data_IF_294892311864
#
_entry.id   IF_294892311864
#
_cell.length_a   1.000
_cell.length_b   1.000
_cell.length_c   1.000
_cell.angle_alpha   90.00
_cell.angle_beta   90.00
_cell.angle_gamma   90.00
#
_symmetry.space_group_name_H-M   'P 1'
#
loop_
_entity.id
_entity.type
_entity.pdbx_description
1 polymer ?
#
# COMPACT_ATOMS: atom_id res chain seq x y z
N UNK A 1 -50.66 32.66 6.00
CA UNK A 1 -50.05 34.19 5.83
C UNK A 1 -48.88 34.01 5.18
N UNK A 2 -48.90 33.70 3.78
CA UNK A 2 -49.64 34.70 2.85
C UNK A 2 -49.17 36.07 3.38
N UNK A 3 -47.96 36.65 2.47
CA UNK A 3 -47.96 37.49 1.52
C UNK A 3 -47.20 37.61 0.43
N UNK A 4 -47.12 37.42 -0.62
CA UNK A 4 -46.78 38.12 -2.22
C UNK A 4 -47.20 39.69 -1.78
N UNK A 5 -46.25 40.13 -3.21
CA UNK A 5 -46.90 41.77 -3.72
C UNK A 5 -45.69 42.26 -4.16
N UNK A 6 -45.96 42.81 -5.51
CA UNK A 6 -45.55 42.51 -6.52
C UNK A 6 -44.60 42.93 -7.46
N UNK A 7 -44.51 42.51 -8.79
CA UNK A 7 -43.85 42.98 -10.11
C UNK A 7 -44.01 44.88 -10.07
N UNK A 8 -42.95 45.21 -10.75
CA UNK A 8 -42.95 46.28 -11.75
C UNK A 8 -42.67 45.87 -12.82
N UNK A 9 -42.85 46.32 -13.85
CA UNK A 9 -42.89 46.01 -15.43
C UNK A 9 -42.65 47.43 -16.13
N UNK A 10 -42.17 47.74 -17.26
CA UNK A 10 -43.11 48.19 -18.66
C UNK A 10 -41.82 49.03 -19.12
N UNK A 11 -41.17 48.80 -20.17
CA UNK A 11 -40.84 49.56 -21.12
C UNK A 11 -39.22 50.09 -21.52
N UNK A 12 -38.66 49.65 -22.78
CA UNK A 12 -39.40 49.49 -24.09
C UNK A 12 -38.15 49.95 -25.59
N UNK A 13 -38.05 48.44 -26.41
CA UNK A 13 -37.19 48.96 -27.52
C UNK A 13 -35.88 50.17 -27.58
N UNK A 14 -35.22 49.46 -29.02
CA UNK A 14 -35.04 48.56 -29.99
C UNK A 14 -33.62 48.54 -30.46
N UNK A 15 -33.26 47.90 -30.36
CA UNK A 15 -32.22 47.75 -31.67
C UNK A 15 -31.09 49.28 -32.15
N UNK A 16 -29.97 49.22 -31.48
CA UNK A 16 -28.93 50.12 -32.47
C UNK A 16 -27.60 48.87 -32.35
N UNK A 17 -27.52 48.21 -32.80
CA UNK A 17 -26.63 48.00 -34.15
C UNK A 17 -25.24 48.03 -33.84
N UNK A 18 -24.31 47.07 -33.53
CA UNK A 18 -23.09 46.93 -34.13
C UNK A 18 -22.09 47.35 -33.24
N UNK A 19 -21.47 47.18 -32.38
CA UNK A 19 -20.05 46.96 -31.79
C UNK A 19 -19.88 45.43 -31.08
N UNK A 20 -20.57 44.73 -31.04
CA UNK A 20 -20.40 43.41 -30.74
C UNK A 20 -19.44 42.27 -31.48
N UNK A 21 -18.43 42.42 -31.94
CA UNK A 21 -17.83 41.58 -33.06
C UNK A 21 -16.11 41.43 -33.15
N UNK A 22 -15.38 42.06 -32.00
CA UNK A 22 -14.00 42.17 -32.04
C UNK A 22 -13.71 42.46 -31.08
N UNK A 23 -13.98 42.40 -29.82
CA UNK A 23 -13.47 42.46 -28.12
C UNK A 23 -13.71 41.19 -27.12
N UNK A 24 -14.50 40.29 -27.71
CA UNK A 24 -14.94 38.73 -27.31
C UNK A 24 -14.52 37.84 -27.57
N UNK A 25 -13.19 37.67 -27.68
CA UNK A 25 -12.79 36.64 -27.90
C UNK A 25 -11.03 36.33 -27.91
N UNK A 26 -10.53 36.90 -26.58
CA UNK A 26 -9.45 36.62 -25.97
C UNK A 26 -9.55 36.92 -24.25
N UNK A 27 -10.82 35.84 -23.81
CA UNK A 27 -10.83 35.31 -22.45
C UNK A 27 -9.72 35.25 -21.66
N UNK A 28 -9.40 35.66 -20.80
CA UNK A 28 -9.03 34.59 -19.38
C UNK A 28 -8.37 33.60 -19.33
N UNK A 29 -7.09 33.77 -20.54
CA UNK A 29 -6.40 32.60 -20.39
C UNK A 29 -4.75 32.67 -20.39
N UNK A 30 -4.04 33.79 -19.34
CA UNK A 30 -2.38 33.74 -19.38
C UNK A 30 -2.51 34.33 -17.79
N UNK A 31 -3.61 33.98 -16.82
CA UNK A 31 -2.69 34.31 -15.24
C UNK A 31 -3.55 33.38 -14.29
N UNK A 32 -3.02 32.28 -14.45
CA UNK A 32 -3.22 31.10 -14.04
C UNK A 32 -2.28 30.16 -14.15
N UNK A 33 -0.90 29.64 -13.81
CA UNK A 33 0.27 28.73 -14.04
C UNK A 33 1.63 28.88 -13.28
N UNK A 34 1.28 29.28 -12.34
CA UNK A 34 2.39 29.46 -11.49
C UNK A 34 1.72 27.88 -10.73
N UNK A 35 2.61 27.26 -10.79
CA UNK A 35 2.84 26.03 -10.03
C UNK A 35 2.62 24.50 -11.02
N UNK A 36 3.54 24.22 -12.17
CA UNK A 36 4.43 23.57 -12.49
C UNK A 36 5.49 22.79 -11.50
N UNK A 37 4.69 22.74 -10.48
CA UNK A 37 4.59 21.47 -9.34
C UNK A 37 6.01 20.22 -10.22
N UNK A 38 7.36 19.95 -9.84
CA UNK A 38 7.95 19.15 -10.20
C UNK A 38 6.97 17.62 -10.21
N UNK A 39 6.90 17.48 -11.64
CA UNK A 39 6.15 16.35 -11.97
C UNK A 39 7.71 15.22 -11.02
N UNK A 40 7.43 14.54 -9.84
CA UNK A 40 8.16 13.18 -9.70
C UNK A 40 7.61 12.45 -10.55
N UNK A 41 8.87 11.94 -11.48
CA UNK A 41 8.70 11.03 -12.23
C UNK A 41 8.87 9.62 -11.25
N UNK A 42 7.65 8.88 -11.52
CA UNK A 42 7.98 7.62 -11.15
C UNK A 42 9.27 7.27 -10.71
N UNK A 43 10.16 6.88 -9.18
CA UNK A 43 11.60 6.84 -9.19
C UNK A 43 11.15 5.01 -9.39
N UNK A 44 12.09 4.52 -10.64
CA UNK A 44 12.01 3.11 -10.89
C UNK A 44 12.97 3.01 -9.67
N UNK A 45 12.76 3.23 -8.45
CA UNK A 45 13.44 2.44 -7.29
C UNK A 45 13.67 0.56 -7.75
N UNK A 46 15.07 0.14 -7.78
CA UNK A 46 15.34 -0.98 -7.93
C UNK A 46 14.54 -1.70 -6.83
N UNK A 47 14.45 -3.52 -7.40
CA UNK A 47 13.51 -3.94 -5.80
C UNK A 47 14.95 -4.72 -5.13
N UNK A 48 14.80 -4.97 -3.82
CA UNK A 48 16.22 -5.69 -3.08
C UNK A 48 14.93 -7.23 -2.30
N UNK A 49 15.73 -8.20 -2.60
CA UNK A 49 15.39 -9.44 -1.84
C UNK A 49 15.94 -9.21 -0.57
N UNK A 50 14.70 -9.87 0.39
CA UNK A 50 15.20 -10.08 1.77
C UNK A 50 15.34 -11.42 2.53
N UNK A 51 16.06 -12.28 3.46
CA UNK A 51 15.53 -13.67 3.63
C UNK A 51 15.33 -13.40 5.39
N UNK A 52 14.06 -14.47 6.03
CA UNK A 52 14.00 -14.36 7.54
C UNK A 52 13.35 -15.91 7.49
N UNK A 53 14.27 -16.22 8.86
CA UNK A 53 14.15 -17.47 9.33
C UNK A 53 13.03 -17.66 10.52
N UNK A 54 12.39 -18.34 10.95
CA UNK A 54 11.62 -18.42 12.55
C UNK A 54 11.14 -20.24 12.69
N UNK A 55 10.96 -20.51 13.66
CA UNK A 55 10.43 -22.09 13.87
C UNK A 55 9.08 -21.74 14.26
N UNK A 56 8.66 -22.99 13.74
CA UNK A 56 7.11 -23.28 14.52
C UNK A 56 7.27 -23.66 15.71
N UNK A 57 6.35 -23.79 16.94
CA UNK A 57 5.74 -24.38 17.79
C UNK A 57 5.89 -26.21 17.59
N UNK A 58 6.87 -26.96 18.71
CA UNK A 58 7.07 -28.17 18.04
C UNK A 58 5.97 -29.20 18.84
N UNK A 59 4.67 -28.64 18.02
CA UNK A 59 3.55 -29.12 18.11
C UNK A 59 2.81 -29.91 16.41
N UNK A 60 3.12 -31.21 16.68
CA UNK A 60 2.36 -31.59 15.07
C UNK A 60 1.57 -30.66 14.88
N UNK A 61 0.32 -30.80 15.77
CA UNK A 61 -1.02 -30.29 15.02
C UNK A 61 -1.28 -28.82 15.02
N UNK A 62 0.00 -27.95 15.36
CA UNK A 62 -0.09 -26.53 14.91
C UNK A 62 0.84 -26.40 13.79
N UNK A 63 1.93 -27.09 13.86
CA UNK A 63 2.48 -27.49 12.25
C UNK A 63 1.43 -27.58 11.08
N UNK A 64 0.91 -28.84 11.53
CA UNK A 64 -0.48 -28.63 10.31
C UNK A 64 -1.50 -27.61 10.44
N UNK A 65 -2.13 -26.99 11.00
CA UNK A 65 -2.44 -26.00 11.13
C UNK A 65 -2.14 -24.37 10.37
N UNK A 66 -0.91 -24.19 10.87
CA UNK A 66 -0.22 -23.38 10.02
C UNK A 66 0.05 -23.78 8.47
N UNK A 67 0.37 -24.46 8.35
CA UNK A 67 0.17 -25.24 7.10
C UNK A 67 -0.69 -25.09 6.10
N UNK A 68 -2.03 -25.24 7.05
CA UNK A 68 -3.25 -25.13 6.03
C UNK A 68 -3.67 -23.63 5.75
N UNK A 69 -3.57 -23.17 6.97
CA UNK A 69 -3.81 -21.83 6.71
C UNK A 69 -3.03 -20.77 5.66
N UNK A 70 -2.13 -21.49 5.76
CA UNK A 70 -0.72 -20.91 4.33
C UNK A 70 -1.38 -21.83 2.76
N UNK A 71 -2.13 -22.42 2.76
CA UNK A 71 -2.81 -22.97 1.60
C UNK A 71 -3.70 -21.91 0.75
N UNK A 72 -4.33 -21.28 1.67
CA UNK A 72 -5.16 -19.95 1.26
C UNK A 72 -5.33 -19.26 2.05
N UNK A 73 -4.29 -17.81 1.67
CA UNK A 73 -4.31 -17.12 2.74
C UNK A 73 -5.64 -15.68 3.02
N UNK A 74 -5.98 -15.50 3.45
CA UNK A 74 -6.87 -14.61 3.75
C UNK A 74 -7.44 -13.25 2.87
N UNK A 75 -7.97 -13.08 1.77
CA UNK A 75 -8.09 -12.22 0.93
C UNK A 75 -6.79 -10.63 1.52
N UNK A 76 -8.00 -10.63 2.33
CA UNK A 76 -7.69 -9.06 2.85
C UNK A 76 -6.14 -9.00 3.76
N UNK A 77 -5.48 -10.08 3.60
CA UNK A 77 -3.92 -10.39 4.14
C UNK A 77 -3.00 -9.75 3.23
N UNK A 78 -3.64 -10.23 1.63
CA UNK A 78 -2.72 -10.26 0.56
C UNK A 78 -2.64 -8.52 -0.18
N UNK A 79 -4.37 -8.26 0.22
CA UNK A 79 -5.09 -6.80 -0.05
C UNK A 79 -3.71 -5.75 1.13
N UNK A 80 -3.62 -6.08 1.93
CA UNK A 80 -2.62 -5.33 3.02
C UNK A 80 -1.55 -5.40 2.62
N UNK A 81 -0.37 -6.42 2.30
CA UNK A 81 0.79 -6.62 1.34
C UNK A 81 0.91 -5.86 0.39
N UNK A 82 -0.23 -5.96 -0.49
CA UNK A 82 -0.12 -5.00 -1.85
C UNK A 82 -0.07 -3.66 -1.46
N UNK A 83 -0.89 -3.16 -0.60
CA UNK A 83 -1.42 -1.94 0.19
C UNK A 83 0.42 -1.22 0.40
N UNK A 84 0.59 -2.12 1.64
CA UNK A 84 2.20 -2.03 2.03
C UNK A 84 3.49 -1.69 0.72
N UNK A 85 3.34 -2.02 -0.25
CA UNK A 85 3.80 -1.99 -1.60
C UNK A 85 5.17 -3.46 -1.41
N UNK A 86 4.47 -4.46 -0.84
CA UNK A 86 5.51 -6.15 -0.98
C UNK A 86 5.04 -6.57 -2.31
N UNK A 87 6.69 -6.87 -3.25
CA UNK A 87 6.41 -7.02 -4.37
C UNK A 87 6.44 -8.91 -4.72
N UNK A 88 6.81 -9.45 -3.69
CA UNK A 88 6.74 -10.94 -3.77
C UNK A 88 6.87 -11.21 -1.98
N UNK A 89 6.21 -12.26 -1.55
CA UNK A 89 6.31 -12.93 -0.46
C UNK A 89 6.83 -14.46 -0.59
N UNK A 90 7.63 -15.16 -0.57
CA UNK A 90 7.38 -17.10 -0.60
C UNK A 90 7.79 -17.61 0.67
N UNK A 91 7.32 -18.23 0.99
CA UNK A 91 7.24 -19.41 2.16
C UNK A 91 8.27 -20.61 2.25
N UNK A 92 9.19 -21.01 2.58
CA UNK A 92 10.16 -22.07 2.10
C UNK A 92 9.71 -22.64 3.25
N UNK A 93 9.55 -24.66 3.66
CA UNK A 93 10.09 -24.65 4.91
C UNK A 93 10.88 -26.67 4.89
N UNK A 94 11.45 -26.58 6.18
CA UNK A 94 12.24 -27.40 6.13
C UNK A 94 11.80 -27.67 8.06
N UNK A 95 11.25 -29.23 8.13
CA UNK A 95 10.89 -29.76 9.56
C UNK A 95 9.94 -28.22 9.86
N UNK A 96 10.57 -28.08 10.95
CA UNK A 96 10.11 -27.13 11.93
C UNK A 96 9.96 -25.66 11.14
N UNK A 97 10.86 -25.40 10.58
CA UNK A 97 11.87 -24.03 10.17
C UNK A 97 10.92 -23.62 8.79
N UNK A 98 10.41 -22.20 9.13
CA UNK A 98 10.30 -21.55 8.12
C UNK A 98 11.03 -20.67 7.08
N UNK A 99 11.56 -20.42 6.02
CA UNK A 99 12.31 -19.41 5.57
C UNK A 99 11.22 -18.60 5.00
N UNK A 100 11.41 -17.56 5.07
CA UNK A 100 10.79 -16.04 4.02
C UNK A 100 11.46 -15.32 3.61
N UNK A 101 11.08 -15.84 2.06
CA UNK A 101 11.83 -14.44 0.85
C UNK A 101 10.98 -13.37 0.79
N UNK A 102 11.43 -12.47 0.60
CA UNK A 102 10.21 -11.00 0.37
C UNK A 102 11.08 -10.41 -0.97
N UNK A 103 10.43 -9.72 -1.55
CA UNK A 103 10.98 -8.79 -2.37
C UNK A 103 10.24 -7.38 -1.99
N UNK A 104 11.51 -6.36 -1.93
CA UNK A 104 10.23 -5.35 -1.95
C UNK A 104 11.21 -4.07 -2.49
N UNK A 105 10.73 -2.80 -2.54
CA UNK A 105 11.64 -1.73 -3.14
C UNK A 105 12.84 -1.65 -2.41
N UNK A 106 13.76 -1.03 -2.97
CA UNK A 106 15.19 -0.82 -2.58
C UNK A 106 15.16 -0.08 -1.16
N UNK A 107 14.23 1.28 -1.04
CA UNK A 107 14.25 2.62 -0.12
C UNK A 107 13.29 1.71 0.90
N UNK A 108 13.17 0.50 1.05
CA UNK A 108 11.66 0.14 1.40
C UNK A 108 12.44 0.05 3.19
N UNK A 109 11.24 0.52 4.02
CA UNK A 109 11.17 0.39 5.31
C UNK A 109 10.50 -0.14 5.89
N UNK A 110 10.89 -1.33 6.50
CA UNK A 110 10.15 -2.97 7.12
C UNK A 110 9.05 -2.58 7.77
N UNK A 111 9.48 -1.61 9.23
CA UNK A 111 8.91 -1.91 10.07
C UNK A 111 7.40 -0.96 9.94
N UNK A 112 7.38 0.06 9.10
CA UNK A 112 6.57 1.08 8.24
C UNK A 112 5.51 -0.01 7.44
N UNK A 113 6.35 -0.65 6.19
CA UNK A 113 5.34 -1.65 5.41
C UNK A 113 4.75 -3.12 6.39
N UNK A 114 5.11 -3.35 7.29
CA UNK A 114 4.50 -4.33 8.07
C UNK A 114 3.49 -3.58 8.64
N UNK A 115 3.40 -1.95 9.45
CA UNK A 115 2.23 -1.94 10.50
C UNK A 115 1.29 -1.14 8.84
N UNK A 116 1.60 -0.55 7.89
CA UNK A 116 0.44 -0.75 6.97
C UNK A 116 0.08 -1.87 6.39
N UNK A 117 0.81 -2.75 6.36
CA UNK A 117 -0.09 -4.34 5.57
C UNK A 117 -1.06 -4.75 7.33
N UNK A 118 -0.56 -4.55 8.43
CA UNK A 118 -1.70 -4.94 9.65
C UNK A 118 -2.54 -4.10 9.75
N UNK A 119 -2.67 -2.44 9.27
CA UNK A 119 -3.34 -1.75 9.71
C UNK A 119 -4.29 -1.47 8.66
N UNK A 120 -4.27 -1.99 7.10
CA UNK A 120 -5.50 -2.64 6.15
C UNK A 120 -6.53 -3.22 6.79
N UNK A 121 -7.02 -3.73 7.77
CA UNK A 121 -7.90 -4.50 8.16
C UNK A 121 -7.99 -4.83 9.36
N UNK A 122 -9.04 -5.16 10.40
CA UNK A 122 -9.09 -5.99 11.49
C UNK A 122 -8.96 -7.48 11.51
N UNK A 123 -8.93 -7.67 9.92
CA UNK A 123 -8.98 -9.37 9.93
C UNK A 123 -7.36 -9.45 9.69
N UNK A 124 -6.35 -8.30 9.04
CA UNK A 124 -4.79 -8.73 9.02
C UNK A 124 -4.33 -8.38 10.43
N UNK A 125 -4.93 -7.76 11.46
CA UNK A 125 -4.49 -7.64 12.89
C UNK A 125 -4.96 -9.44 13.35
N UNK A 126 -5.97 -9.66 12.98
CA UNK A 126 -6.38 -11.08 13.21
C UNK A 126 -5.78 -12.31 13.13
N UNK A 127 -4.70 -12.04 11.83
CA UNK A 127 -4.54 -13.01 11.16
C UNK A 127 -2.64 -12.81 11.61
N UNK A 128 -2.44 -11.90 11.96
CA UNK A 128 -1.08 -12.00 12.58
C UNK A 128 -1.08 -12.38 14.15
N UNK A 129 -2.08 -11.80 14.68
CA UNK A 129 -2.26 -12.50 15.83
C UNK A 129 -2.38 -14.34 16.32
N UNK A 130 -2.93 -14.87 15.05
CA UNK A 130 -3.49 -16.29 15.18
C UNK A 130 -1.87 -16.50 14.61
N UNK A 131 -0.97 -16.32 13.63
CA UNK A 131 0.19 -16.69 13.17
C UNK A 131 1.19 -16.72 14.40
N UNK A 132 1.02 -15.59 15.22
CA UNK A 132 1.56 -15.46 16.08
C UNK A 132 2.10 -16.57 16.90
N UNK A 133 0.59 -17.45 16.90
CA UNK A 133 0.45 -18.68 18.54
C UNK A 133 1.30 -19.96 17.78
N UNK A 134 1.76 -20.06 16.25
CA UNK A 134 2.51 -21.14 15.27
C UNK A 134 3.65 -20.67 15.86
N UNK A 135 4.39 -19.73 16.02
CA UNK A 135 6.13 -19.35 15.61
C UNK A 135 6.40 -18.82 16.80
N UNK A 136 7.26 -19.50 16.63
CA UNK A 136 8.95 -18.71 17.99
C UNK A 136 9.98 -18.74 17.26
N UNK A 137 10.99 -17.52 18.46
CA UNK A 137 11.74 -17.39 17.47
C UNK A 137 13.10 -18.80 17.15
N UNK A 138 13.64 -18.62 16.37
CA UNK A 138 15.23 -19.43 16.24
C UNK A 138 16.00 -19.20 17.37
N UNK A 139 17.49 -20.13 17.38
CA UNK A 139 17.93 -20.07 18.42
C UNK A 139 18.68 -18.54 17.99
N UNK A 140 19.22 -17.61 19.52
CA UNK A 140 19.86 -16.90 19.52
C UNK A 140 18.85 -15.27 19.02
N UNK A 141 17.29 -14.89 18.81
CA UNK A 141 17.12 -14.71 18.14
C UNK A 141 16.57 -13.33 19.63
N UNK A 142 16.77 -11.78 19.53
CA UNK A 142 16.55 -11.35 20.61
C UNK A 142 15.11 -11.00 21.25
N UNK A 143 14.90 -11.27 22.54
CA UNK A 143 13.88 -11.12 23.33
C UNK A 143 12.77 -10.30 22.88
N UNK A 144 11.77 -11.05 22.60
CA UNK A 144 10.36 -10.16 21.82
C UNK A 144 10.46 -10.22 20.51
N UNK A 145 11.48 -10.93 19.66
CA UNK A 145 11.22 -11.31 18.31
C UNK A 145 10.79 -12.30 18.07
N UNK A 146 10.53 -12.99 17.10
CA UNK A 146 10.44 -14.32 16.47
C UNK A 146 11.10 -14.46 14.92
N UNK A 147 10.92 -13.34 14.21
CA UNK A 147 11.67 -13.70 12.36
C UNK A 147 13.20 -13.02 13.03
N UNK A 148 13.72 -14.05 12.71
CA UNK A 148 15.21 -13.48 12.34
C UNK A 148 15.52 -13.12 10.99
N UNK A 149 15.98 -12.18 10.55
CA UNK A 149 16.91 -11.63 9.44
C UNK A 149 17.89 -12.25 9.13
N UNK A 150 18.44 -12.73 8.11
CA UNK A 150 19.55 -13.93 7.87
C UNK A 150 20.16 -12.84 7.14
N UNK A 151 21.67 -12.98 7.06
CA UNK A 151 22.49 -12.48 6.31
C UNK A 151 23.01 -13.05 5.35
N UNK A 152 23.18 -12.08 3.60
CA UNK A 152 23.13 -13.08 2.48
C UNK A 152 25.51 -13.24 2.42
N UNK A 153 25.62 -14.15 2.36
CA UNK A 153 26.89 -14.42 2.63
C UNK A 153 27.46 -14.55 1.69
N UNK A 154 26.72 -14.85 -0.18
CA UNK A 154 27.28 -14.94 -1.25
C UNK A 154 26.41 -15.37 -2.34
N UNK A 155 26.18 -14.41 -3.38
CA UNK A 155 25.36 -14.48 -4.48
C UNK A 155 26.32 -14.87 -5.77
N UNK A 156 26.09 -15.47 -6.83
CA UNK A 156 25.96 -15.79 -8.08
C UNK A 156 25.51 -15.41 -8.94
N UNK A 157 25.50 -14.74 -9.70
CA UNK A 157 25.13 -13.93 -11.05
C UNK A 157 25.51 -14.58 -12.58
N UNK A 158 24.49 -15.32 -13.39
CA UNK A 158 25.22 -15.11 -14.57
C UNK A 158 25.27 -14.63 -15.49
N UNK A 159 25.38 -13.28 -16.20
CA UNK A 159 24.93 -12.26 -16.78
C UNK A 159 24.24 -13.01 -18.25
#
# INVERSE_FOLDING_TARGET
MAEQFPNQLISSNTSVLTANFRRILFAAFLLCFSMLGCQKTPDKTKDKELVFVVNLVDDEKKVKEYLDYHKKIWPEVEAGFKKAGYKKITLYRFNKTIVMMITVPENADLNHMGQVAESYSEKCKAWNQLMSKYQVGVAGVAPGQKWAQTEEIYSFINP
#
